data_IF_113887962226
#
_entry.id   IF_113887962226
#
_cell.length_a   1.000
_cell.length_b   1.000
_cell.length_c   1.000
_cell.angle_alpha   90.00
_cell.angle_beta   90.00
_cell.angle_gamma   90.00
#
_symmetry.space_group_name_H-M   'P 1'
#
loop_
_entity.id
_entity.type
_entity.pdbx_description
1 polymer ?
#
# COMPACT_ATOMS: atom_id res chain seq x y z
N UNK A 1 11.65 12.97 3.63
CA UNK A 1 11.75 12.82 2.28
C UNK A 1 10.38 13.55 1.10
N UNK A 2 9.23 13.38 1.75
CA UNK A 2 8.28 14.18 0.74
C UNK A 2 8.89 15.40 0.35
N UNK A 3 9.35 16.22 0.69
CA UNK A 3 9.80 17.89 0.84
C UNK A 3 10.46 17.87 -0.37
N UNK A 4 11.84 16.78 -0.32
CA UNK A 4 13.05 16.63 -1.61
C UNK A 4 12.52 16.26 -2.44
N UNK A 5 11.80 16.06 -3.32
CA UNK A 5 10.95 15.74 -4.49
C UNK A 5 10.15 16.72 -5.30
N UNK A 6 9.82 17.44 -4.02
CA UNK A 6 8.73 18.39 -4.58
C UNK A 6 9.62 19.75 -4.74
N UNK A 7 10.59 19.73 -4.23
CA UNK A 7 11.57 21.02 -3.90
C UNK A 7 12.43 20.93 -5.39
N UNK A 8 12.54 19.81 -5.90
CA UNK A 8 13.45 19.05 -6.72
C UNK A 8 12.80 19.08 -7.98
N UNK A 9 11.20 19.09 -8.23
CA UNK A 9 10.08 19.19 -9.36
C UNK A 9 9.96 20.46 -9.09
N UNK A 10 9.50 21.18 -8.36
CA UNK A 10 9.66 23.23 -8.40
C UNK A 10 11.04 23.68 -9.29
N UNK A 11 12.30 23.19 -8.83
CA UNK A 11 13.42 23.53 -9.58
C UNK A 11 13.45 23.49 -10.85
N UNK A 12 13.01 22.31 -11.06
CA UNK A 12 13.45 21.82 -12.52
C UNK A 12 11.65 22.53 -13.71
N UNK A 13 10.94 22.72 -12.41
CA UNK A 13 9.71 23.70 -13.71
C UNK A 13 9.85 25.09 -13.88
N UNK A 14 10.50 25.52 -12.80
CA UNK A 14 11.46 26.74 -12.77
C UNK A 14 12.44 26.56 -13.82
N UNK A 15 12.74 26.34 -13.91
CA UNK A 15 14.16 26.07 -14.97
C UNK A 15 13.56 26.21 -16.40
N UNK A 16 12.50 25.37 -16.51
CA UNK A 16 12.08 25.43 -17.97
C UNK A 16 10.99 26.64 -18.10
N UNK A 17 10.17 26.94 -16.96
CA UNK A 17 9.09 28.25 -17.34
C UNK A 17 10.08 29.40 -18.11
N UNK A 18 11.16 29.96 -17.06
CA UNK A 18 12.59 30.60 -17.46
C UNK A 18 12.82 31.19 -18.49
N UNK A 19 12.78 29.88 -19.92
CA UNK A 19 13.35 30.25 -21.08
C UNK A 19 11.94 30.22 -22.12
N UNK A 20 10.60 30.23 -21.35
CA UNK A 20 9.58 29.95 -22.31
C UNK A 20 8.70 31.14 -22.60
N UNK A 21 8.74 31.72 -21.61
CA UNK A 21 7.40 32.94 -21.39
C UNK A 21 6.19 32.53 -21.00
N UNK A 22 6.12 31.11 -20.55
CA UNK A 22 5.14 30.51 -20.08
C UNK A 22 5.19 30.95 -18.14
N UNK A 23 3.99 31.70 -17.94
CA UNK A 23 3.77 31.23 -16.32
C UNK A 23 3.28 30.14 -15.92
N UNK A 24 3.78 29.52 -14.89
CA UNK A 24 3.78 28.10 -14.37
C UNK A 24 3.38 28.39 -12.85
N UNK A 25 2.48 28.11 -12.10
CA UNK A 25 1.86 27.60 -10.77
C UNK A 25 1.30 26.28 -10.54
N UNK A 26 2.29 26.08 -9.23
CA UNK A 26 2.10 24.61 -8.60
C UNK A 26 1.52 24.62 -7.20
N UNK A 27 0.46 24.24 -7.22
CA UNK A 27 0.25 23.90 -6.00
C UNK A 27 -0.16 22.54 -5.26
N UNK A 28 -0.31 22.41 -4.21
CA UNK A 28 -0.69 21.22 -3.49
C UNK A 28 -2.28 20.87 -3.41
N UNK A 29 -2.78 20.22 -4.08
CA UNK A 29 -4.07 19.24 -4.05
C UNK A 29 -4.47 18.65 -2.67
N UNK A 30 -3.41 17.67 -2.24
CA UNK A 30 -3.75 17.16 -0.92
C UNK A 30 -2.44 16.91 -0.18
N UNK A 31 -2.15 16.47 0.65
CA UNK A 31 -0.97 15.63 1.66
C UNK A 31 -0.20 14.64 0.86
N UNK A 32 0.81 14.10 0.92
CA UNK A 32 0.71 13.21 0.15
C UNK A 32 1.18 12.26 0.97
N UNK A 33 0.38 11.07 0.74
CA UNK A 33 0.83 9.64 1.69
C UNK A 33 1.70 9.38 1.27
N UNK A 34 2.29 8.83 3.00
CA UNK A 34 3.74 8.12 2.94
C UNK A 34 4.09 7.12 2.24
N UNK A 35 5.03 6.75 2.07
CA UNK A 35 5.47 5.27 2.02
C UNK A 35 5.46 4.46 2.97
N UNK A 36 4.96 2.88 3.37
CA UNK A 36 5.51 2.43 4.63
C UNK A 36 5.88 1.25 3.44
N UNK A 37 6.54 0.55 5.23
CA UNK A 37 6.97 -0.69 4.70
C UNK A 37 7.05 -1.66 6.05
N UNK A 38 6.54 -2.95 5.94
CA UNK A 38 6.12 -3.80 7.06
C UNK A 38 7.92 -4.51 7.20
N UNK A 39 7.88 -4.86 8.44
CA UNK A 39 9.49 -5.88 8.63
C UNK A 39 9.01 -6.99 8.41
N UNK A 40 9.91 -7.46 7.95
CA UNK A 40 10.10 -8.85 7.52
C UNK A 40 9.87 -10.00 8.98
N UNK A 41 9.73 -9.51 9.61
CA UNK A 41 9.73 -10.16 10.81
C UNK A 41 8.91 -10.01 11.53
N UNK A 42 7.62 -8.77 10.77
CA UNK A 42 6.28 -8.61 11.37
C UNK A 42 5.31 -10.15 11.74
N UNK A 43 4.90 -10.67 12.38
CA UNK A 43 3.76 -11.53 12.56
C UNK A 43 2.90 -11.77 11.82
N UNK A 44 2.28 -10.73 11.25
CA UNK A 44 1.34 -10.31 9.91
C UNK A 44 1.41 -10.87 8.60
N UNK A 45 2.64 -10.10 8.63
CA UNK A 45 3.39 -10.35 7.03
C UNK A 45 3.94 -12.29 7.56
N UNK A 46 4.50 -12.56 8.39
CA UNK A 46 4.85 -14.26 8.18
C UNK A 46 3.73 -15.10 7.95
N UNK A 47 2.10 -14.42 8.43
CA UNK A 47 1.13 -15.06 8.73
C UNK A 47 0.41 -15.28 7.11
N UNK A 48 0.64 -14.04 6.86
CA UNK A 48 0.07 -13.99 5.39
C UNK A 48 0.84 -14.57 4.26
N UNK A 49 2.28 -14.85 4.74
CA UNK A 49 3.40 -15.93 3.59
C UNK A 49 2.94 -17.39 3.63
N UNK A 50 2.69 -17.98 5.02
CA UNK A 50 2.66 -18.91 5.71
C UNK A 50 1.25 -19.61 4.80
N UNK A 51 0.03 -18.70 5.11
CA UNK A 51 -1.77 -18.72 4.35
C UNK A 51 -1.68 -18.90 2.79
N UNK A 52 -0.72 -17.86 2.19
CA UNK A 52 -1.17 -17.64 1.04
C UNK A 52 -0.15 -18.22 0.12
N UNK A 53 0.96 -19.14 0.88
CA UNK A 53 2.08 -19.36 -0.43
C UNK A 53 3.08 -18.96 -0.96
N UNK A 54 2.92 -17.70 -0.46
CA UNK A 54 3.58 -16.69 -1.55
C UNK A 54 4.16 -15.41 -0.64
N UNK A 55 5.84 -14.97 -0.98
CA UNK A 55 6.14 -14.19 -0.30
C UNK A 55 5.87 -12.61 -0.56
N UNK A 56 6.20 -11.68 0.09
CA UNK A 56 5.57 -10.42 0.11
C UNK A 56 6.66 -10.04 -0.62
N UNK A 57 5.87 -9.16 -1.50
CA UNK A 57 6.34 -8.02 -2.21
C UNK A 57 6.26 -6.70 -1.87
N UNK A 58 7.01 -5.91 -3.04
CA UNK A 58 6.39 -4.65 -2.77
C UNK A 58 5.44 -3.91 -3.71
N UNK A 59 4.46 -2.89 -3.95
CA UNK A 59 3.57 -2.55 -4.79
C UNK A 59 3.72 -1.17 -4.68
N UNK A 60 3.57 0.00 -6.03
CA UNK A 60 3.95 0.83 -5.99
C UNK A 60 2.36 1.06 -6.39
N UNK A 61 1.87 1.47 -5.42
CA UNK A 61 0.24 1.85 -5.44
C UNK A 61 -0.04 2.50 -3.85
N UNK A 62 -1.33 2.89 -3.74
CA UNK A 62 -1.49 3.66 -2.58
C UNK A 62 -2.67 3.13 -1.94
N UNK A 63 -2.52 3.26 -0.07
CA UNK A 63 -3.60 2.29 0.44
C UNK A 63 -3.97 3.08 2.12
N UNK A 64 -4.18 3.01 2.75
CA UNK A 64 -4.44 3.70 4.07
C UNK A 64 -3.42 2.86 4.99
N UNK A 65 -2.50 1.65 4.59
CA UNK A 65 -2.02 1.12 5.72
C UNK A 65 -0.63 2.00 5.58
N UNK A 66 -0.13 3.30 5.32
CA UNK A 66 0.74 3.82 6.13
C UNK A 66 0.15 4.65 7.35
N UNK A 67 -1.41 4.57 7.07
CA UNK A 67 -1.79 5.65 8.32
C UNK A 67 -2.05 4.52 9.88
N UNK A 68 -2.26 3.49 9.26
CA UNK A 68 -2.21 2.04 10.11
C UNK A 68 -0.81 2.31 11.11
N UNK A 69 0.51 2.21 10.20
CA UNK A 69 1.84 1.65 10.54
C UNK A 69 1.96 2.96 11.87
N UNK A 70 1.65 4.34 11.38
CA UNK A 70 1.80 5.35 12.21
C UNK A 70 0.92 5.74 13.46
N UNK A 71 -0.28 4.81 13.40
CA UNK A 71 -0.75 4.13 14.89
C UNK A 71 0.06 2.93 15.50
N UNK A 72 0.93 2.70 15.27
CA UNK A 72 2.08 1.87 15.73
C UNK A 72 1.51 0.28 15.58
N UNK A 73 0.33 0.07 14.52
CA UNK A 73 0.25 -1.29 13.71
C UNK A 73 0.71 -1.53 12.96
N UNK A 74 0.97 -3.03 12.79
CA UNK A 74 1.59 -3.79 11.97
C UNK A 74 0.24 -4.15 11.01
N UNK A 75 1.06 -3.64 9.27
CA UNK A 75 0.08 -3.79 8.36
C UNK A 75 0.26 -4.50 7.41
N UNK A 76 -0.40 -5.59 6.46
CA UNK A 76 0.06 -6.21 5.50
C UNK A 76 -1.27 -5.70 4.44
N UNK A 77 -0.96 -5.40 3.31
CA UNK A 77 -2.12 -5.47 2.09
C UNK A 77 -2.04 -7.09 1.38
N UNK A 78 -3.37 -7.21 1.85
CA UNK A 78 -4.09 -8.55 1.20
C UNK A 78 -5.28 -8.55 0.53
N UNK A 79 -5.38 -8.78 -0.87
CA UNK A 79 -6.48 -9.66 -1.03
C UNK A 79 -6.66 -10.29 -2.16
N UNK A 80 -7.18 -10.62 -2.88
CA UNK A 80 -8.31 -12.01 -3.79
C UNK A 80 -7.73 -11.34 -5.47
N UNK A 81 -7.57 -10.08 -5.28
CA UNK A 81 -7.28 -9.63 -6.65
C UNK A 81 -6.09 -10.07 -7.15
N UNK A 82 -5.86 -9.72 -8.49
CA UNK A 82 -4.10 -9.50 -9.03
C UNK A 82 -3.95 -7.67 -9.20
N UNK A 83 -2.44 -7.62 -8.95
CA UNK A 83 -1.62 -6.23 -8.98
C UNK A 83 -1.82 -6.00 -10.38
N UNK A 84 -1.72 -6.39 -11.33
CA UNK A 84 -2.00 -6.13 -12.79
C UNK A 84 -3.49 -6.04 -13.61
N UNK A 85 -4.41 -6.68 -12.66
CA UNK A 85 -6.00 -5.68 -12.91
C UNK A 85 -6.77 -4.68 -12.00
N UNK A 86 -5.54 -4.15 -10.84
CA UNK A 86 -5.94 -3.04 -9.67
C UNK A 86 -5.90 -1.90 -10.64
N UNK A 87 -6.77 -0.77 -10.70
CA UNK A 87 -6.71 0.82 -10.80
C UNK A 87 -6.89 0.53 -12.43
N UNK A 88 -6.95 -0.62 -13.20
CA UNK A 88 -7.46 -0.35 -14.47
C UNK A 88 -8.74 -0.55 -15.24
N UNK A 89 -9.05 0.41 -16.15
CA UNK A 89 -10.69 0.23 -16.85
C UNK A 89 -11.23 -1.26 -16.26
N UNK A 90 -12.31 -1.18 -16.22
CA UNK A 90 -12.75 -2.71 -16.42
C UNK A 90 -12.61 -3.89 -15.31
N UNK A 91 -12.02 -3.56 -14.28
CA UNK A 91 -11.47 -4.20 -13.14
C UNK A 91 -12.17 -5.06 -12.83
N UNK A 92 -11.30 -6.49 -12.16
CA UNK A 92 -12.73 -7.66 -11.98
C UNK A 92 -11.75 -8.29 -11.29
N UNK A 93 -12.84 -8.99 -10.67
CA UNK A 93 -11.90 -10.39 -9.35
C UNK A 93 -12.38 -11.69 -10.33
N UNK A 94 -11.96 -12.76 -9.91
CA UNK A 94 -12.75 -14.12 -10.25
C UNK A 94 -13.49 -14.80 -9.32
N UNK A 95 -14.53 -15.41 -9.46
CA UNK A 95 -15.30 -15.98 -8.58
C UNK A 95 -14.65 -16.64 -7.72
N UNK A 96 -13.73 -17.55 -8.15
CA UNK A 96 -13.05 -18.96 -7.66
C UNK A 96 -12.01 -18.36 -6.60
N UNK A 97 -11.95 -17.15 -6.54
CA UNK A 97 -11.03 -16.42 -5.80
C UNK A 97 -11.46 -16.18 -4.41
N UNK A 98 -12.57 -15.98 -4.58
CA UNK A 98 -13.59 -15.24 -3.34
C UNK A 98 -13.04 -16.00 -2.28
N UNK A 99 -14.13 -17.53 -2.17
CA UNK A 99 -13.79 -18.55 -1.42
C UNK A 99 -12.36 -18.76 -0.62
N UNK A 100 -11.62 -19.15 -1.40
CA UNK A 100 -9.97 -18.82 -0.76
C UNK A 100 -9.61 -17.89 -0.07
N UNK A 101 -10.16 -16.15 -0.48
CA UNK A 101 -9.93 -15.57 0.24
C UNK A 101 -10.67 -15.77 1.94
N UNK A 102 -11.69 -15.89 1.91
CA UNK A 102 -12.41 -16.14 2.89
C UNK A 102 -12.09 -16.50 3.89
N UNK A 103 -11.32 -18.00 3.68
CA UNK A 103 -11.17 -19.08 4.38
C UNK A 103 -9.51 -18.82 4.87
N UNK A 104 -8.78 -17.91 4.22
CA UNK A 104 -7.66 -17.16 4.65
C UNK A 104 -7.79 -15.91 5.22
N UNK A 105 -8.60 -14.84 5.48
CA UNK A 105 -9.06 -14.06 6.25
C UNK A 105 -9.48 -14.56 7.57
N UNK A 106 -10.31 -15.83 7.44
CA UNK A 106 -10.93 -16.59 8.72
C UNK A 106 -9.48 -17.32 9.73
N UNK A 107 -8.77 -17.76 8.78
CA UNK A 107 -7.17 -18.11 9.19
C UNK A 107 -6.50 -17.04 9.72
N UNK A 108 -6.37 -15.86 9.86
CA UNK A 108 -5.75 -14.55 10.17
C UNK A 108 -6.54 -14.47 11.26
N UNK A 109 -8.08 -13.71 11.46
CA UNK A 109 -8.77 -13.83 12.55
C UNK A 109 -8.49 -14.52 13.65
N UNK A 110 -8.60 -15.92 13.07
CA UNK A 110 -8.48 -16.92 14.53
C UNK A 110 -6.83 -16.95 15.02
N UNK A 111 -5.85 -16.57 14.25
CA UNK A 111 -4.74 -16.26 14.89
C UNK A 111 -4.59 -15.12 15.76
N UNK A 112 -5.13 -14.33 15.20
CA UNK A 112 -4.72 -12.88 16.03
C UNK A 112 -5.55 -12.51 16.62
N UNK A 113 -6.79 -12.39 16.50
CA UNK A 113 -7.75 -12.25 17.83
C UNK A 113 -8.63 -13.45 18.46
N UNK A 114 -8.37 -14.95 17.86
CA UNK A 114 -8.95 -15.51 18.96
C UNK A 114 -8.43 -16.05 19.66
N UNK A 115 -6.71 -16.86 18.81
CA UNK A 115 -6.14 -17.27 20.06
C UNK A 115 -4.70 -16.85 20.43
N UNK A 116 -4.66 -15.46 20.76
CA UNK A 116 -4.11 -14.76 21.37
C UNK A 116 -4.99 -14.39 22.66
N UNK A 117 -6.15 -14.90 23.21
CA UNK A 117 -5.90 -14.53 24.49
C UNK A 117 -6.31 -15.54 25.58
N UNK A 118 -5.41 -16.94 25.10
CA UNK A 118 -4.94 -18.02 25.72
C UNK A 118 -3.90 -17.96 26.74
N UNK A 119 -3.40 -16.73 27.80
CA UNK A 119 -1.86 -16.80 28.13
C UNK A 119 -2.24 -16.35 29.78
#
# INVERSE_FOLDING_TARGET
MPDSLRDENGRRLTALTGCSGVELEMYTLMESVPPFESSPASAIVAAAEELTGTAAESAAYSTEAPFFKQCGMDAVVLGPGDIAQAHQPDEFIALNRVEPTVDLLDGLIRRFCVQAGSS
#
